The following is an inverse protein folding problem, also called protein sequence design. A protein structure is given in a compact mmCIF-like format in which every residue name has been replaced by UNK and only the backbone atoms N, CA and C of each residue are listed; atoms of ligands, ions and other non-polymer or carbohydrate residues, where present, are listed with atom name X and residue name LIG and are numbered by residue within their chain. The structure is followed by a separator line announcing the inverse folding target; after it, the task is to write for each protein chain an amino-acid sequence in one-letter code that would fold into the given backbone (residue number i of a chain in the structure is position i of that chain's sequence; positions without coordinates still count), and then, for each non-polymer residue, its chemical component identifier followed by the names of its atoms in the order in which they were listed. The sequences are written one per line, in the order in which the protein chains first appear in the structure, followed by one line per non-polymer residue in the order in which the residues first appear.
data_IF_439487280698
#
_entry.id   IF_439487280698
#
_cell.length_a   1.000
_cell.length_b   1.000
_cell.length_c   1.000
_cell.angle_alpha   90.00
_cell.angle_beta   90.00
_cell.angle_gamma   90.00
#
_symmetry.space_group_name_H-M   'P 1'
#
loop_
_entity.id
_entity.type
_entity.pdbx_description
1 polymer ?
#
# COMPACT_ATOMS: atom_id res chain seq x y z
N UNK A 1 -46.09 3.85 41.75
CA UNK A 1 -44.53 4.25 42.45
C UNK A 1 -43.59 3.12 41.58
N UNK A 2 -42.95 3.12 39.93
CA UNK A 2 -42.07 2.50 39.57
C UNK A 2 -40.99 3.84 38.27
N UNK A 3 -39.61 3.42 39.09
CA UNK A 3 -39.01 4.19 38.56
C UNK A 3 -38.41 4.40 37.44
N UNK A 4 -38.00 5.66 37.19
CA UNK A 4 -37.33 6.34 36.01
C UNK A 4 -36.01 5.78 35.60
N UNK A 5 -35.50 5.51 34.48
CA UNK A 5 -34.09 5.57 33.93
C UNK A 5 -34.33 5.83 32.65
N UNK A 6 -33.38 7.25 32.43
CA UNK A 6 -33.38 7.83 31.08
C UNK A 6 -31.96 7.03 30.73
N UNK A 7 -31.68 7.16 29.48
CA UNK A 7 -30.00 6.90 28.57
C UNK A 7 -30.19 6.06 27.76
N UNK A 8 -29.93 6.19 26.68
CA UNK A 8 -28.75 7.46 25.76
C UNK A 8 -29.86 7.48 24.07
N UNK A 9 -29.40 8.64 23.76
CA UNK A 9 -29.66 9.21 22.47
C UNK A 9 -28.79 8.30 21.47
N UNK A 10 -28.57 7.62 21.04
CA UNK A 10 -27.85 7.01 19.81
C UNK A 10 -27.70 8.54 18.84
N UNK A 11 -26.80 9.27 19.21
CA UNK A 11 -25.98 9.99 18.37
C UNK A 11 -25.16 9.35 16.74
N UNK A 12 -26.12 9.02 16.07
CA UNK A 12 -25.83 8.76 14.86
C UNK A 12 -24.95 9.54 13.93
N UNK A 13 -23.40 9.73 14.58
CA UNK A 13 -22.61 9.89 13.47
C UNK A 13 -22.89 10.57 11.81
N UNK A 14 -23.45 11.69 11.31
CA UNK A 14 -23.58 11.47 10.08
C UNK A 14 -22.14 11.24 9.40
N UNK A 15 -21.76 10.54 8.92
CA UNK A 15 -20.55 10.62 7.62
C UNK A 15 -20.74 11.52 6.89
N UNK A 16 -20.87 12.90 6.94
CA UNK A 16 -21.16 13.92 5.83
C UNK A 16 -20.05 13.81 4.87
N UNK A 17 -20.10 14.28 3.32
CA UNK A 17 -18.97 15.01 2.22
C UNK A 17 -17.75 13.39 1.66
N UNK A 18 -18.42 12.89 1.12
CA UNK A 18 -17.62 12.10 -0.01
C UNK A 18 -17.84 13.20 -1.07
N UNK A 19 -17.45 14.42 -0.76
CA UNK A 19 -17.65 15.37 -1.84
C UNK A 19 -16.04 15.99 -1.82
N UNK A 20 -15.61 15.36 -3.57
CA UNK A 20 -14.11 16.53 -3.79
C UNK A 20 -13.13 15.44 -3.67
N UNK A 21 -13.00 14.12 -4.14
CA UNK A 21 -11.36 14.09 -5.50
C UNK A 21 -11.23 13.06 -5.84
N UNK A 22 -11.30 13.08 -7.39
CA UNK A 22 -10.41 11.90 -8.02
C UNK A 22 -9.39 11.27 -7.58
N UNK A 23 -8.84 11.58 -6.70
CA UNK A 23 -7.73 10.55 -6.20
C UNK A 23 -7.63 8.91 -5.98
N UNK A 24 -8.91 8.48 -5.99
CA UNK A 24 -9.19 7.13 -6.51
C UNK A 24 -8.30 6.77 -7.78
N UNK A 25 -8.16 6.81 -8.94
CA UNK A 25 -7.72 6.67 -10.29
C UNK A 25 -6.53 7.13 -10.21
N UNK A 26 -5.71 7.74 -9.39
CA UNK A 26 -3.80 8.11 -9.57
C UNK A 26 -3.41 6.54 -8.76
N UNK A 27 -4.07 6.50 -7.59
CA UNK A 27 -3.82 6.08 -6.66
C UNK A 27 -4.14 4.22 -7.36
N UNK A 28 -5.10 4.30 -7.95
CA UNK A 28 -5.08 2.76 -8.33
C UNK A 28 -4.13 2.80 -9.63
N UNK A 29 -3.36 3.29 -10.12
CA UNK A 29 -2.45 3.33 -11.56
C UNK A 29 -1.36 3.47 -11.02
N UNK A 30 -0.49 3.96 -9.95
CA UNK A 30 0.85 3.40 -9.30
C UNK A 30 1.15 2.10 -8.33
N UNK A 31 -0.19 1.45 -8.05
CA UNK A 31 -0.36 0.68 -7.34
C UNK A 31 -0.12 -0.26 -8.36
N UNK A 32 -1.54 -0.43 -9.54
CA UNK A 32 -1.19 -1.91 -10.69
C UNK A 32 0.21 -1.43 -11.10
N UNK A 33 0.97 -0.24 -11.12
CA UNK A 33 2.42 -0.60 -12.42
C UNK A 33 3.51 -1.19 -11.46
N UNK A 34 2.97 -0.74 -9.68
CA UNK A 34 3.97 -1.70 -9.00
C UNK A 34 3.56 -2.59 -8.94
N UNK A 35 2.51 -3.58 -9.19
CA UNK A 35 2.34 -4.93 -8.96
C UNK A 35 2.55 -5.24 -10.11
N UNK A 36 2.50 -5.07 -11.73
CA UNK A 36 2.98 -5.37 -12.66
C UNK A 36 4.34 -5.63 -12.69
N UNK A 37 4.93 -4.56 -12.06
CA UNK A 37 6.77 -4.40 -12.14
C UNK A 37 7.62 -5.99 -11.40
N UNK A 38 6.60 -6.02 -9.90
CA UNK A 38 6.92 -7.19 -9.15
C UNK A 38 6.27 -8.27 -9.56
N UNK A 39 5.41 -8.63 -10.48
CA UNK A 39 4.96 -9.69 -10.93
C UNK A 39 5.61 -10.01 -12.60
N UNK A 40 6.78 -9.14 -13.45
CA UNK A 40 7.18 -9.54 -13.93
C UNK A 40 8.53 -9.66 -13.56
N UNK A 41 9.13 -9.08 -12.41
CA UNK A 41 10.39 -9.30 -12.06
C UNK A 41 10.31 -10.62 -11.32
N UNK A 42 8.84 -11.54 -10.63
CA UNK A 42 8.94 -13.01 -10.23
C UNK A 42 8.96 -13.65 -11.76
N UNK A 43 8.35 -13.56 -12.87
CA UNK A 43 8.64 -14.39 -13.66
C UNK A 43 9.89 -14.34 -14.50
N UNK A 44 10.81 -13.09 -14.68
CA UNK A 44 12.09 -13.42 -14.59
C UNK A 44 12.54 -14.14 -13.89
N UNK A 45 12.67 -14.14 -12.59
CA UNK A 45 13.52 -14.64 -11.75
C UNK A 45 12.97 -16.10 -11.45
N UNK A 46 12.24 -16.77 -11.55
CA UNK A 46 11.78 -18.20 -10.77
C UNK A 46 12.02 -18.81 -10.01
N UNK A 47 13.09 -18.67 -9.56
CA UNK A 47 13.75 -19.54 -8.50
C UNK A 47 14.16 -18.79 -7.47
N UNK A 48 14.04 -16.88 -7.42
CA UNK A 48 13.91 -16.14 -6.54
C UNK A 48 14.65 -14.58 -7.04
N UNK A 49 14.27 -14.14 -6.75
CA UNK A 49 15.29 -12.77 -7.42
C UNK A 49 16.46 -12.43 -6.87
N UNK A 50 17.99 -12.58 -7.07
CA UNK A 50 19.05 -12.06 -6.47
C UNK A 50 18.87 -10.99 -6.32
N UNK A 51 20.01 -10.34 -5.31
CA UNK A 51 20.49 -8.81 -5.38
C UNK A 51 20.83 -7.59 -5.97
N UNK A 52 20.98 -7.78 -7.09
CA UNK A 52 21.13 -7.19 -8.51
C UNK A 52 19.37 -6.81 -8.89
N UNK A 53 18.57 -7.89 -8.99
CA UNK A 53 17.76 -8.07 -9.34
C UNK A 53 16.77 -7.02 -8.92
N UNK A 54 16.99 -7.27 -7.00
CA UNK A 54 16.10 -6.58 -6.18
C UNK A 54 16.53 -5.27 -6.00
N UNK A 55 17.62 -4.82 -6.35
CA UNK A 55 18.15 -3.24 -6.62
C UNK A 55 17.54 -2.91 -7.77
N UNK A 56 17.40 -3.26 -8.91
CA UNK A 56 16.57 -3.01 -10.25
C UNK A 56 15.50 -3.06 -9.95
N UNK A 57 14.47 -4.21 -9.00
CA UNK A 57 13.50 -3.94 -9.12
C UNK A 57 13.26 -2.57 -8.23
N UNK A 58 13.85 -2.91 -7.39
CA UNK A 58 13.62 -0.89 -5.84
C UNK A 58 13.71 0.34 -7.08
N UNK A 59 14.70 0.14 -7.57
CA UNK A 59 15.28 1.53 -9.10
C UNK A 59 14.00 1.60 -9.74
N UNK A 60 12.70 0.66 -10.26
CA UNK A 60 11.75 0.87 -10.90
C UNK A 60 10.52 1.14 -9.96
N UNK A 61 10.75 0.79 -9.10
CA UNK A 61 9.14 0.90 -8.42
C UNK A 61 9.21 2.18 -7.63
N UNK A 62 10.54 3.00 -7.49
CA UNK A 62 11.06 4.49 -7.09
C UNK A 62 10.77 5.22 -7.99
N UNK A 63 11.32 4.94 -9.18
CA UNK A 63 10.86 5.61 -10.23
C UNK A 63 9.01 5.94 -10.77
N UNK A 64 8.21 5.11 -10.25
CA UNK A 64 6.65 5.23 -10.40
C UNK A 64 6.38 6.80 -9.81
N UNK A 65 5.52 7.62 -11.01
CA UNK A 65 5.58 8.77 -10.54
C UNK A 65 4.17 8.52 -9.81
N UNK A 66 4.37 7.92 -8.55
CA UNK A 66 3.24 8.05 -7.41
C UNK A 66 3.12 9.53 -6.51
N UNK A 67 1.94 9.78 -5.85
CA UNK A 67 2.11 10.89 -4.93
C UNK A 67 1.68 10.41 -3.55
N UNK A 68 1.36 11.17 -2.76
CA UNK A 68 1.32 11.10 -1.30
C UNK A 68 1.09 9.37 -0.45
N UNK A 69 0.15 9.25 -0.16
CA UNK A 69 0.59 7.88 0.81
C UNK A 69 1.02 6.74 -0.10
N UNK A 70 0.64 6.43 -1.60
CA UNK A 70 1.01 5.34 -2.64
C UNK A 70 2.89 5.51 -2.96
N UNK A 71 2.81 7.19 -3.12
CA UNK A 71 4.37 6.95 -2.68
C UNK A 71 5.27 6.46 -1.42
N UNK A 72 4.44 6.60 -0.61
CA UNK A 72 5.49 6.65 0.70
C UNK A 72 5.37 5.06 0.87
N UNK A 73 4.23 4.24 0.60
CA UNK A 73 4.14 2.87 0.53
C UNK A 73 4.98 2.30 -0.87
N UNK A 74 5.02 3.14 -1.83
CA UNK A 74 5.65 1.92 -3.06
C UNK A 74 7.43 2.04 -2.27
N UNK A 75 7.78 3.43 -2.12
CA UNK A 75 8.97 3.79 -1.80
C UNK A 75 9.50 2.78 -0.48
N UNK A 76 8.67 2.43 0.21
CA UNK A 76 9.40 1.66 1.87
C UNK A 76 9.08 0.42 1.58
N UNK A 77 8.37 -0.62 0.42
CA UNK A 77 8.71 -1.53 0.09
C UNK A 77 9.65 -1.83 -1.12
N UNK A 78 10.29 -0.66 -1.59
CA UNK A 78 11.17 -0.68 -2.34
C UNK A 78 12.54 -0.40 -1.71
N UNK A 79 12.38 0.13 -0.80
CA UNK A 79 13.50 0.04 0.60
C UNK A 79 14.20 -1.38 1.11
N UNK A 80 13.08 -1.83 1.56
CA UNK A 80 12.74 -3.41 2.31
C UNK A 80 13.62 -4.61 0.96
N UNK A 81 13.32 -4.06 0.16
CA UNK A 81 13.84 -5.01 -0.94
C UNK A 81 15.31 -5.09 -1.17
N UNK A 82 16.08 -3.76 -0.73
CA UNK A 82 17.41 -3.63 -0.73
C UNK A 82 17.62 -3.97 0.38
N UNK A 83 17.29 -3.98 1.59
CA UNK A 83 17.95 -3.21 2.78
C UNK A 83 18.17 -4.87 3.49
N UNK A 84 19.55 -4.91 3.68
CA UNK A 84 21.04 -6.08 3.82
C UNK A 84 20.04 -6.88 5.12
N UNK A 85 19.30 -5.87 6.28
CA UNK A 85 18.27 -6.14 7.78
C UNK A 85 17.85 -6.73 7.25
N UNK A 86 16.91 -7.06 6.54
CA UNK A 86 15.57 -7.61 6.23
C UNK A 86 15.45 -8.82 5.26
N UNK A 87 15.73 -9.59 6.28
CA UNK A 87 15.17 -11.07 6.29
C UNK A 87 14.51 -11.58 5.52
N UNK A 88 12.83 -10.83 5.96
CA UNK A 88 11.65 -11.77 5.49
C UNK A 88 10.62 -10.31 5.07
N UNK A 89 10.31 -10.40 3.72
CA UNK A 89 9.49 -9.17 3.21
C UNK A 89 8.02 -8.98 3.25
N UNK A 90 7.86 -10.39 4.26
CA UNK A 90 6.35 -10.32 4.31
C UNK A 90 5.52 -9.01 4.93
N UNK A 91 5.98 -8.89 5.86
CA UNK A 91 5.83 -7.12 6.53
C UNK A 91 5.61 -5.92 5.42
N UNK A 92 6.57 -6.09 4.46
CA UNK A 92 6.53 -5.30 3.53
C UNK A 92 5.31 -5.27 2.54
N UNK A 93 4.93 -6.49 2.17
CA UNK A 93 4.27 -7.19 1.37
C UNK A 93 3.07 -6.66 1.85
N UNK A 94 2.85 -7.04 2.52
CA UNK A 94 1.27 -7.06 3.75
C UNK A 94 0.87 -5.40 3.48
N UNK A 95 2.23 -4.41 3.99
CA UNK A 95 1.97 -3.08 4.29
C UNK A 95 1.51 -2.29 2.82
N UNK A 96 2.63 -3.18 1.43
CA UNK A 96 2.07 -2.75 0.38
C UNK A 96 0.63 -3.39 -0.32
N UNK A 97 0.42 -4.32 -0.34
CA UNK A 97 -1.50 -5.06 -0.48
C UNK A 97 -1.97 -3.81 0.70
N UNK A 98 -2.08 -3.67 1.52
CA UNK A 98 -3.08 -2.91 2.20
C UNK A 98 -3.06 -1.25 1.61
N UNK A 99 -2.26 -0.81 1.05
CA UNK A 99 -2.30 0.56 0.57
C UNK A 99 -2.88 0.22 -0.68
N UNK A 100 -2.46 -0.76 -1.67
CA UNK A 100 -2.38 -0.67 -3.61
C UNK A 100 -3.52 -1.87 -3.52
N UNK A 101 -4.67 -2.47 -2.32
CA UNK A 101 -5.31 -3.16 -2.64
C UNK A 101 -7.04 -2.39 -2.68
#
# INVERSE_FOLDING_TARGET
MRKILPSALLAVAATAALLVLPAGAAQAHACSTAVDLINAAIEQYPNGIDNDGQKALAAKLLAIGANGADKATIAAFATALIDDNVTDLSDAIDAFNASCA
#
